data_IF_024641795702
#
_entry.id   IF_024641795702
#
_cell.length_a   1.000
_cell.length_b   1.000
_cell.length_c   1.000
_cell.angle_alpha   90.00
_cell.angle_beta   90.00
_cell.angle_gamma   90.00
#
_symmetry.space_group_name_H-M   'P 1'
#
loop_
_entity.id
_entity.type
_entity.pdbx_description
1 polymer ?
#
# COMPACT_ATOMS: atom_id res chain seq x y z
N UNK A 1 -15.99 -12.00 -48.79
CA UNK A 1 -16.19 -11.67 -47.74
C UNK A 1 -15.01 -11.56 -46.75
N UNK A 2 -13.80 -10.93 -46.44
CA UNK A 2 -12.90 -10.97 -45.20
C UNK A 2 -13.63 -10.27 -44.14
N UNK A 3 -13.07 -10.92 -42.99
CA UNK A 3 -13.35 -10.17 -41.60
C UNK A 3 -12.22 -9.85 -41.15
N UNK A 4 -12.52 -8.34 -41.34
CA UNK A 4 -11.22 -7.62 -40.52
C UNK A 4 -10.76 -8.00 -39.31
N UNK A 5 -9.72 -9.07 -38.26
CA UNK A 5 -9.50 -8.50 -37.10
C UNK A 5 -9.39 -7.51 -36.64
N UNK A 6 -9.84 -6.81 -35.59
CA UNK A 6 -9.32 -5.20 -34.75
C UNK A 6 -8.86 -6.04 -33.94
N UNK A 7 -7.14 -5.89 -34.42
CA UNK A 7 -6.08 -5.39 -33.15
C UNK A 7 -6.58 -4.49 -32.16
N UNK A 8 -7.32 -4.74 -30.85
CA UNK A 8 -7.25 -3.82 -29.83
C UNK A 8 -5.88 -3.40 -28.89
N UNK A 9 -4.98 -2.37 -29.56
CA UNK A 9 -3.79 -2.07 -28.87
C UNK A 9 -3.90 -1.92 -27.79
N UNK A 10 -3.48 -2.86 -26.03
CA UNK A 10 -3.98 -2.23 -25.20
C UNK A 10 -3.30 -0.75 -24.91
N UNK A 11 -3.20 0.08 -25.00
CA UNK A 11 -2.66 1.13 -24.51
C UNK A 11 -2.87 1.14 -22.94
N UNK A 12 -1.44 1.16 -22.36
CA UNK A 12 -1.11 1.16 -21.44
C UNK A 12 -1.52 2.46 -20.57
N UNK A 13 -3.01 2.37 -19.86
CA UNK A 13 -3.04 3.33 -19.01
C UNK A 13 -2.00 4.03 -18.02
N UNK A 14 -1.44 5.23 -17.70
CA UNK A 14 -0.90 5.57 -16.70
C UNK A 14 -1.53 4.69 -15.11
N UNK A 15 -0.62 4.49 -14.38
CA UNK A 15 -1.45 4.21 -12.83
C UNK A 15 -2.40 4.69 -12.78
N UNK A 16 -3.59 5.12 -12.57
CA UNK A 16 -4.45 5.51 -12.13
C UNK A 16 -4.72 5.74 -9.98
N UNK A 17 -4.87 6.81 -9.87
CA UNK A 17 -4.77 6.89 -8.53
C UNK A 17 -6.22 6.10 -8.01
N UNK A 18 -5.80 5.31 -6.78
CA UNK A 18 -6.82 4.43 -6.29
C UNK A 18 -7.07 4.67 -5.35
N UNK A 19 -8.40 5.36 -5.54
CA UNK A 19 -9.08 5.88 -4.37
C UNK A 19 -9.75 4.47 -3.40
N UNK A 20 -9.39 4.65 -2.10
CA UNK A 20 -10.20 3.50 -1.18
C UNK A 20 -11.18 3.26 -1.10
N UNK A 21 -11.98 2.35 -0.94
CA UNK A 21 -13.70 2.00 -0.50
C UNK A 21 -14.01 2.92 0.51
N UNK A 22 -15.45 3.92 0.35
CA UNK A 22 -15.92 4.16 1.50
C UNK A 22 -15.44 3.75 2.81
N UNK A 23 -14.76 5.13 4.18
CA UNK A 23 -13.96 4.66 5.35
C UNK A 23 -15.24 4.20 6.11
N UNK A 24 -15.82 2.89 6.37
CA UNK A 24 -16.80 2.47 7.36
C UNK A 24 -15.98 1.55 8.45
N UNK A 25 -16.49 1.57 10.21
CA UNK A 25 -15.84 0.66 10.83
C UNK A 25 -15.78 -0.57 10.35
N UNK A 26 -17.20 -1.21 9.93
CA UNK A 26 -17.46 -2.51 9.35
C UNK A 26 -16.16 -3.19 8.57
N UNK A 27 -15.56 -2.07 7.24
CA UNK A 27 -14.39 -2.53 6.62
C UNK A 27 -13.53 -3.01 7.09
N UNK A 28 -13.21 -2.03 8.03
CA UNK A 28 -11.99 -2.30 9.34
C UNK A 28 -12.22 -3.51 10.07
N UNK A 29 -12.89 -4.05 10.68
CA UNK A 29 -13.37 -5.09 10.76
C UNK A 29 -13.17 -6.44 10.39
N UNK A 30 -14.01 -6.18 8.86
CA UNK A 30 -13.54 -7.07 7.62
C UNK A 30 -12.01 -7.07 7.43
N UNK A 31 -11.05 -8.04 8.15
CA UNK A 31 -9.53 -7.75 8.19
C UNK A 31 -9.14 -8.26 7.01
N UNK A 32 -10.24 -9.38 5.89
CA UNK A 32 -9.55 -9.72 4.60
C UNK A 32 -9.88 -8.76 3.79
N UNK A 33 -10.92 -8.10 4.12
CA UNK A 33 -11.32 -6.43 2.98
C UNK A 33 -10.37 -5.90 2.80
N UNK A 34 -10.01 -5.70 4.18
CA UNK A 34 -8.66 -4.96 4.90
C UNK A 34 -7.49 -4.99 4.09
N UNK A 35 -6.79 -6.49 4.39
CA UNK A 35 -5.91 -6.42 3.97
C UNK A 35 -5.44 -7.09 2.32
N UNK A 36 -6.81 -7.19 1.40
CA UNK A 36 -6.97 -7.33 -0.06
C UNK A 36 -6.43 -6.26 -0.59
N UNK A 37 -7.26 -4.79 -0.12
CA UNK A 37 -6.92 -3.28 -0.35
C UNK A 37 -5.64 -2.98 -0.62
N UNK A 38 -5.02 -3.51 0.60
CA UNK A 38 -3.65 -2.92 0.68
C UNK A 38 -2.76 -3.65 0.06
N UNK A 39 -2.72 -4.84 -0.17
CA UNK A 39 -2.58 -6.08 -1.24
C UNK A 39 -2.21 -5.53 -2.92
N UNK A 40 -3.82 -5.20 -3.09
CA UNK A 40 -3.92 -4.34 -4.50
C UNK A 40 -3.10 -3.22 -4.93
N UNK A 41 -3.74 -2.67 -3.77
CA UNK A 41 -2.74 -0.84 -4.03
C UNK A 41 -1.12 -1.63 -4.51
N UNK A 42 -0.62 -1.79 -3.32
CA UNK A 42 0.73 -2.80 -3.42
C UNK A 42 1.40 -3.14 -4.85
N UNK A 43 0.36 -4.08 -5.06
CA UNK A 43 0.47 -5.34 -6.43
C UNK A 43 0.69 -3.70 -7.63
N UNK A 44 -0.48 -2.77 -7.69
CA UNK A 44 -0.57 -2.34 -8.82
C UNK A 44 0.80 -0.95 -9.25
N UNK A 45 1.49 -0.63 -7.77
CA UNK A 45 2.49 0.44 -7.92
C UNK A 45 3.75 0.22 -7.61
N UNK A 46 3.74 -0.44 -6.18
CA UNK A 46 5.12 -0.35 -5.53
C UNK A 46 5.52 -1.57 -6.27
N UNK A 47 5.01 -3.23 -6.35
CA UNK A 47 6.06 -4.41 -6.79
C UNK A 47 5.57 -4.24 -7.79
N UNK A 48 5.08 -3.29 -8.95
CA UNK A 48 5.47 -3.13 -10.48
C UNK A 48 6.09 -1.76 -10.74
N UNK A 49 7.07 -1.23 -9.64
CA UNK A 49 7.64 0.04 -9.66
C UNK A 49 8.79 0.34 -10.53
N UNK A 50 9.41 -0.86 -11.32
CA UNK A 50 10.32 -0.66 -12.19
C UNK A 50 9.69 -0.93 -13.47
N UNK A 51 8.40 -1.68 -13.49
CA UNK A 51 7.74 -1.41 -14.49
C UNK A 51 7.31 -0.27 -15.02
N UNK A 52 6.74 0.76 -14.04
CA UNK A 52 5.96 2.27 -14.04
C UNK A 52 7.47 3.12 -14.35
N UNK A 53 8.30 2.78 -13.71
CA UNK A 53 9.45 3.56 -14.30
C UNK A 53 10.17 3.44 -15.65
N UNK A 54 10.31 2.29 -16.18
CA UNK A 54 10.59 1.66 -17.24
C UNK A 54 9.43 2.27 -18.23
N UNK A 55 8.54 2.68 -18.18
CA UNK A 55 7.21 2.94 -19.11
C UNK A 55 7.81 4.68 -19.09
N UNK A 56 7.77 5.50 -18.20
CA UNK A 56 8.25 7.01 -18.35
C UNK A 56 9.61 7.15 -19.03
N UNK A 57 10.59 6.02 -19.54
CA UNK A 57 11.84 5.87 -20.27
C UNK A 57 11.22 5.98 -21.65
N UNK A 58 11.19 7.21 -22.44
CA UNK A 58 10.70 7.28 -23.95
C UNK A 58 12.02 7.06 -24.65
N UNK A 59 12.21 5.61 -25.81
CA UNK A 59 12.65 5.18 -26.54
C UNK A 59 13.08 6.64 -27.68
N UNK A 60 12.03 7.01 -27.89
CA UNK A 60 12.66 7.81 -29.32
C UNK A 60 12.76 9.20 -29.05
N UNK A 61 13.40 9.47 -28.05
CA UNK A 61 13.99 10.79 -27.99
C UNK A 61 15.49 10.61 -28.72
N UNK A 62 15.46 9.77 -28.86
CA UNK A 62 17.11 9.42 -29.68
C UNK A 62 16.60 8.82 -31.33
N UNK A 63 16.97 9.95 -31.73
CA UNK A 63 16.77 9.76 -33.29
C UNK A 63 17.55 8.51 -33.95
N UNK A 64 16.86 7.84 -34.24
CA UNK A 64 17.46 6.67 -35.54
C UNK A 64 18.48 7.17 -36.14
N UNK A 65 19.75 6.92 -35.52
CA UNK A 65 20.96 6.99 -36.67
C UNK A 65 20.84 5.25 -37.39
N UNK A 66 21.18 5.73 -39.12
CA UNK A 66 21.58 4.36 -39.20
C UNK A 66 23.35 3.72 -38.93
N UNK A 67 24.20 5.21 -38.84
CA UNK A 67 25.33 4.77 -38.31
C UNK A 67 25.99 4.16 -37.48
N UNK A 68 25.10 3.94 -36.46
CA UNK A 68 24.90 3.32 -35.24
C UNK A 68 25.12 1.80 -35.15
N UNK A 69 24.41 1.33 -36.34
CA UNK A 69 24.00 -0.12 -36.29
C UNK A 69 25.38 -1.20 -37.02
N UNK A 70 26.25 0.02 -37.21
CA UNK A 70 27.45 -0.77 -37.68
C UNK A 70 28.86 -1.16 -36.24
N UNK A 71 28.59 -0.25 -35.51
CA UNK A 71 29.12 -0.43 -34.29
C UNK A 71 28.35 -1.14 -33.16
N UNK A 72 28.68 -2.43 -32.79
CA UNK A 72 27.98 -3.22 -31.72
C UNK A 72 28.44 -2.18 -30.34
N UNK A 73 27.86 -1.05 -30.16
CA UNK A 73 28.17 0.13 -28.65
C UNK A 73 26.83 -0.74 -27.94
N UNK A 74 27.68 -1.40 -26.64
CA UNK A 74 26.97 -1.92 -25.62
C UNK A 74 25.89 0.04 -25.12
N UNK A 75 24.44 -0.70 -25.29
CA UNK A 75 23.61 0.15 -25.00
C UNK A 75 23.86 0.94 -23.70
N UNK A 76 23.89 2.51 -23.45
CA UNK A 76 24.72 2.73 -21.85
C UNK A 76 23.84 2.35 -20.54
N UNK A 77 24.67 1.63 -20.12
CA UNK A 77 24.00 1.17 -18.64
C UNK A 77 22.83 1.49 -17.78
N UNK A 78 22.46 3.14 -18.12
CA UNK A 78 21.48 4.23 -17.62
C UNK A 78 21.03 4.75 -18.47
N UNK A 79 19.59 4.07 -18.83
CA UNK A 79 19.01 5.46 -19.34
C UNK A 79 18.19 6.23 -18.21
N UNK A 80 18.66 7.09 -18.23
CA UNK A 80 18.18 8.09 -17.06
C UNK A 80 17.04 8.81 -17.41
N UNK A 81 16.44 8.85 -16.49
CA UNK A 81 14.71 8.83 -16.36
C UNK A 81 14.75 10.81 -16.30
N UNK A 82 13.63 11.39 -17.56
CA UNK A 82 13.54 12.42 -17.01
C UNK A 82 12.70 13.31 -16.32
N UNK A 83 13.92 13.86 -15.48
CA UNK A 83 13.15 14.86 -14.10
C UNK A 83 12.02 15.01 -14.12
N UNK A 84 11.22 15.66 -14.89
CA UNK A 84 10.31 15.93 -14.98
C UNK A 84 9.01 15.05 -15.09
N UNK A 85 9.46 13.79 -15.34
CA UNK A 85 8.38 12.36 -15.95
C UNK A 85 8.32 11.69 -14.48
N UNK A 86 9.87 11.85 -13.64
CA UNK A 86 10.01 10.82 -12.35
C UNK A 86 9.05 11.91 -11.65
N UNK A 87 9.63 13.08 -11.36
CA UNK A 87 8.48 14.06 -10.78
C UNK A 87 7.11 13.94 -10.43
N UNK A 88 6.68 14.17 -11.75
CA UNK A 88 5.33 13.75 -12.36
C UNK A 88 4.50 12.74 -11.58
N UNK A 89 5.49 11.92 -11.83
CA UNK A 89 4.78 10.07 -11.54
C UNK A 89 5.39 10.39 -10.11
N UNK A 90 5.86 10.72 -9.17
CA UNK A 90 6.04 10.45 -8.02
C UNK A 90 5.05 11.34 -7.21
N UNK A 91 4.81 12.75 -7.77
CA UNK A 91 3.62 13.64 -7.22
C UNK A 91 2.10 13.22 -7.52
N UNK A 92 2.25 12.61 -8.55
CA UNK A 92 0.70 12.44 -8.75
C UNK A 92 0.37 11.06 -9.01
N UNK A 93 1.03 10.09 -8.97
CA UNK A 93 0.70 8.62 -8.74
C UNK A 93 0.93 8.03 -7.27
N UNK A 94 2.35 8.55 -7.01
CA UNK A 94 2.90 7.17 -5.96
C UNK A 94 2.79 8.14 -4.48
N UNK A 95 2.37 9.59 -4.86
CA UNK A 95 2.09 10.03 -3.37
C UNK A 95 0.83 9.89 -3.19
N UNK A 96 -0.09 10.33 -3.74
CA UNK A 96 -1.65 10.22 -3.81
C UNK A 96 -1.92 8.37 -3.23
N UNK A 97 -0.94 7.58 -3.90
CA UNK A 97 -1.40 5.78 -3.51
C UNK A 97 -1.19 5.81 -2.28
N UNK A 98 -0.11 6.56 -1.74
CA UNK A 98 0.72 6.24 -0.74
C UNK A 98 -0.23 6.94 0.40
N UNK A 99 -0.62 7.77 0.38
CA UNK A 99 -1.68 9.07 1.08
C UNK A 99 -3.13 8.30 1.36
N UNK A 100 -3.37 7.28 0.00
CA UNK A 100 -4.84 6.27 0.37
C UNK A 100 -4.77 5.40 1.07
N UNK A 101 -3.37 4.52 1.17
CA UNK A 101 -3.13 3.54 2.41
C UNK A 101 -3.00 4.22 3.61
N UNK A 102 -1.94 5.31 3.39
CA UNK A 102 -2.33 5.95 4.99
C UNK A 102 -3.59 6.13 6.04
N UNK A 103 -4.80 6.85 4.82
CA UNK A 103 -5.79 7.51 5.08
C UNK A 103 -6.89 5.90 5.77
N UNK A 104 -6.58 4.64 5.27
CA UNK A 104 -6.98 3.50 5.24
C UNK A 104 -6.52 2.98 6.91
N UNK A 105 -5.13 3.23 6.94
CA UNK A 105 -4.62 2.80 8.46
C UNK A 105 -4.85 3.61 9.18
N UNK A 106 -4.90 4.83 8.62
CA UNK A 106 -5.74 6.39 9.99
C UNK A 106 -7.09 6.00 10.23
N UNK A 107 -7.45 5.54 10.12
CA UNK A 107 -8.98 5.21 9.98
C UNK A 107 -9.05 4.29 10.99
N UNK A 108 -8.91 3.12 10.28
CA UNK A 108 -8.80 1.79 11.19
C UNK A 108 -7.95 1.29 12.32
N UNK A 109 -6.87 2.50 12.44
CA UNK A 109 -6.15 2.50 14.03
C UNK A 109 -7.14 3.42 14.86
N UNK A 110 -8.13 4.32 14.58
CA UNK A 110 -8.67 4.78 15.45
C UNK A 110 -9.78 4.18 15.85
N UNK A 111 -10.79 3.11 14.70
CA UNK A 111 -11.61 2.47 15.15
C UNK A 111 -11.05 1.18 15.32
N UNK A 112 -9.82 0.97 16.06
CA UNK A 112 -9.42 -0.12 16.74
C UNK A 112 -9.22 0.38 18.66
N UNK A 113 -9.21 1.73 18.45
CA UNK A 113 -9.25 2.20 19.77
C UNK A 113 -10.50 2.75 20.28
N UNK A 114 -11.18 2.75 19.81
CA UNK A 114 -12.71 3.13 19.65
C UNK A 114 -13.81 2.07 20.34
N UNK A 115 -14.26 2.27 21.88
CA UNK A 115 -15.22 1.12 22.58
C UNK A 115 -16.52 0.55 21.71
N UNK A 116 -16.46 -0.91 21.69
CA UNK A 116 -17.07 -1.45 20.57
C UNK A 116 -17.95 -2.16 21.43
N UNK A 117 -19.60 -1.64 21.61
CA UNK A 117 -20.77 -2.07 22.86
C UNK A 117 -21.15 -3.47 22.33
N UNK A 118 -21.07 -3.36 21.06
CA UNK A 118 -21.49 -4.65 19.96
C UNK A 118 -20.70 -5.82 19.93
N UNK A 119 -19.79 -6.02 20.23
CA UNK A 119 -18.21 -6.87 20.22
C UNK A 119 -19.21 -8.31 20.50
N UNK A 120 -19.17 -9.04 19.88
CA UNK A 120 -19.92 -10.63 20.36
C UNK A 120 -19.34 -11.79 21.19
N UNK A 121 -17.88 -11.58 21.17
CA UNK A 121 -16.60 -11.88 22.05
C UNK A 121 -17.01 -10.96 23.38
N UNK A 122 -17.15 -9.74 23.93
CA UNK A 122 -17.71 -9.50 25.06
C UNK A 122 -18.85 -9.93 25.76
N UNK A 123 -19.91 -9.68 24.66
CA UNK A 123 -21.55 -10.37 24.66
C UNK A 123 -21.49 -11.55 25.55
N UNK A 124 -21.03 -13.06 24.83
CA UNK A 124 -20.43 -14.28 25.32
C UNK A 124 -19.96 -14.74 26.34
N UNK A 125 -19.14 -13.45 26.15
CA UNK A 125 -17.87 -13.61 27.65
C UNK A 125 -18.82 -13.01 28.59
N UNK A 126 -19.61 -12.06 28.80
CA UNK A 126 -20.47 -11.78 29.80
C UNK A 126 -21.50 -12.86 30.24
N UNK A 127 -22.10 -13.02 29.21
CA UNK A 127 -23.22 -14.41 29.19
C UNK A 127 -22.29 -15.57 29.95
N UNK A 128 -21.07 -16.19 30.15
CA UNK A 128 -20.30 -17.09 30.14
C UNK A 128 -19.90 -16.97 31.61
N UNK A 129 -19.57 -15.70 32.26
CA UNK A 129 -19.14 -15.05 33.51
C UNK A 129 -20.41 -15.77 34.51
N UNK A 130 -21.54 -15.09 33.73
CA UNK A 130 -22.69 -15.10 34.56
C UNK A 130 -23.33 -16.39 35.15
N UNK A 131 -22.59 -17.80 34.70
CA UNK A 131 -22.75 -18.89 34.48
C UNK A 131 -22.14 -19.72 35.18
N UNK A 132 -20.90 -19.21 35.71
CA UNK A 132 -19.35 -20.21 36.10
C UNK A 132 -19.49 -19.79 37.37
N UNK A 133 -19.84 -21.07 37.91
CA UNK A 133 -19.86 -21.66 39.24
C UNK A 133 -18.33 -22.42 39.42
N UNK A 134 -17.15 -21.50 39.94
CA UNK A 134 -15.66 -22.10 40.33
C UNK A 134 -15.73 -22.93 41.63
N UNK A 135 -15.52 -24.31 41.25
CA UNK A 135 -15.26 -25.01 42.85
C UNK A 135 -13.92 -25.47 42.39
N UNK A 136 -12.85 -24.47 43.04
CA UNK A 136 -11.51 -24.95 43.70
C UNK A 136 -11.35 -25.91 44.28
N UNK A 137 -12.01 -26.87 44.99
CA UNK A 137 -11.81 -28.00 45.73
C UNK A 137 -11.63 -29.40 44.62
N UNK A 138 -12.50 -29.27 43.76
CA UNK A 138 -12.91 -30.16 42.81
C UNK A 138 -11.61 -29.70 41.62
N UNK A 139 -11.61 -28.74 41.44
CA UNK A 139 -10.54 -28.91 40.30
C UNK A 139 -9.40 -27.21 40.68
N UNK A 140 -8.44 -27.14 41.01
CA UNK A 140 -7.22 -26.33 41.27
C UNK A 140 -7.46 -25.13 40.54
N UNK A 141 -7.22 -25.48 39.48
CA UNK A 141 -7.10 -25.05 37.51
C UNK A 141 -8.36 -24.27 36.79
N UNK A 142 -9.60 -24.54 37.54
CA UNK A 142 -11.28 -23.89 37.18
C UNK A 142 -10.83 -22.81 37.51
N UNK A 143 -10.17 -22.03 38.43
CA UNK A 143 -10.13 -20.44 38.15
C UNK A 143 -9.37 -19.65 37.28
N UNK A 144 -8.56 -20.70 36.76
CA UNK A 144 -7.82 -19.95 35.22
C UNK A 144 -8.88 -19.60 34.35
N UNK A 145 -9.34 -18.25 34.63
CA UNK A 145 -9.88 -17.68 32.94
C UNK A 145 -9.12 -16.76 32.48
N UNK A 146 -8.92 -16.92 31.12
CA UNK A 146 -8.19 -16.33 29.76
C UNK A 146 -9.20 -15.65 29.21
N UNK A 147 -9.16 -14.41 29.11
CA UNK A 147 -10.26 -13.50 28.09
C UNK A 147 -9.58 -13.41 26.78
N UNK A 148 -10.74 -13.87 25.67
CA UNK A 148 -10.42 -14.09 24.49
C UNK A 148 -9.87 -12.63 24.49
N UNK A 149 -9.04 -12.61 23.32
CA UNK A 149 -8.78 -11.35 22.40
C UNK A 149 -10.21 -10.44 22.01
N UNK A 150 -10.93 -9.16 22.46
CA UNK A 150 -11.44 -8.43 21.84
C UNK A 150 -11.51 -8.20 19.84
N UNK A 151 -12.37 -8.36 19.57
CA UNK A 151 -12.48 -7.77 17.75
C UNK A 151 -11.65 -6.43 17.57
N UNK A 152 -11.78 -5.57 18.43
CA UNK A 152 -11.16 -3.99 18.60
C UNK A 152 -9.48 -4.41 18.82
N UNK A 153 -8.90 -5.19 19.56
CA UNK A 153 -7.51 -5.80 19.89
C UNK A 153 -6.68 -6.71 19.13
N UNK A 154 -8.12 -7.14 18.17
CA UNK A 154 -7.05 -8.36 17.45
C UNK A 154 -7.28 -6.90 15.87
N UNK A 155 -8.15 -6.33 15.56
CA UNK A 155 -7.63 -5.24 14.67
C UNK A 155 -6.57 -4.75 14.93
N UNK A 156 -6.41 -3.74 16.28
CA UNK A 156 -5.29 -3.12 16.52
C UNK A 156 -3.60 -4.02 16.08
N UNK A 157 -3.56 -5.64 16.80
CA UNK A 157 -2.55 -6.23 15.86
C UNK A 157 -2.34 -6.44 14.60
N UNK A 158 -3.99 -6.16 13.50
CA UNK A 158 -4.04 -6.05 12.78
C UNK A 158 -3.13 -4.85 11.69
N UNK A 159 -3.34 -3.89 12.67
CA UNK A 159 -2.68 -2.25 11.89
C UNK A 159 -1.50 -2.06 12.51
N UNK A 160 -1.17 -3.02 13.38
CA UNK A 160 0.17 -3.08 14.25
C UNK A 160 1.13 -3.49 12.89
N UNK A 161 0.85 -4.59 12.14
CA UNK A 161 1.82 -5.15 11.55
C UNK A 161 1.44 -4.61 10.70
N UNK A 162 0.65 -3.73 9.64
CA UNK A 162 0.23 -3.19 8.18
C UNK A 162 1.13 -2.33 8.15
N UNK A 163 1.18 -2.00 9.30
CA UNK A 163 2.11 -0.20 9.55
C UNK A 163 3.40 -0.76 9.13
N UNK A 164 4.00 -1.67 10.38
CA UNK A 164 5.18 -2.41 9.96
C UNK A 164 5.63 -2.50 8.23
N UNK A 165 4.76 -3.54 7.59
CA UNK A 165 4.62 -3.95 6.14
C UNK A 165 4.84 -2.84 5.30
N UNK A 166 3.92 -1.71 5.30
CA UNK A 166 3.96 -0.78 4.60
C UNK A 166 5.18 0.64 4.69
N UNK A 167 5.77 0.82 6.31
CA UNK A 167 7.07 1.19 6.36
C UNK A 167 8.03 0.19 5.24
N UNK A 168 8.11 -0.29 5.41
CA UNK A 168 9.43 -1.51 4.47
C UNK A 168 8.84 -1.54 2.71
N UNK A 169 7.82 -1.50 2.43
CA UNK A 169 6.85 -1.76 1.40
C UNK A 169 7.64 0.02 0.79
N UNK A 170 7.46 1.00 1.57
CA UNK A 170 6.98 2.69 0.82
C UNK A 170 8.94 3.08 1.21
N UNK A 171 10.15 1.88 2.19
CA UNK A 171 11.26 2.35 2.19
C UNK A 171 11.86 1.30 0.41
N UNK A 172 10.89 0.15 0.17
CA UNK A 172 12.24 -0.49 -1.05
C UNK A 172 11.47 0.45 -2.04
N UNK A 173 10.19 0.68 -2.46
CA UNK A 173 10.20 1.74 -3.40
C UNK A 173 11.10 2.94 -3.93
N UNK A 174 11.04 3.27 -2.62
CA UNK A 174 11.40 4.51 -2.69
C UNK A 174 13.10 5.14 -2.80
N UNK A 175 13.84 3.59 -2.44
CA UNK A 175 15.01 3.46 -2.77
C UNK A 175 15.39 3.34 -4.25
N UNK A 176 14.67 2.03 -4.44
CA UNK A 176 14.14 2.23 -6.36
C UNK A 176 14.07 3.52 -7.30
N UNK A 177 12.96 4.39 -6.77
CA UNK A 177 12.73 5.75 -7.03
C UNK A 177 13.65 6.53 -7.27
N UNK A 178 14.78 6.93 -6.15
CA UNK A 178 16.08 7.18 -5.91
C UNK A 178 16.92 6.83 -6.97
N UNK A 179 16.85 5.86 -7.01
CA UNK A 179 18.20 5.05 -7.60
C UNK A 179 17.91 5.58 -9.41
N UNK A 180 16.83 5.45 -9.33
CA UNK A 180 16.65 5.68 -10.95
C UNK A 180 15.98 7.17 -11.35
N UNK A 181 15.44 7.73 -10.71
CA UNK A 181 15.19 9.21 -10.82
C UNK A 181 16.64 9.66 -11.09
N UNK A 182 17.32 9.80 -9.88
CA UNK A 182 18.30 10.39 -9.86
C UNK A 182 18.28 12.27 -9.37
N UNK A 183 17.33 12.32 -9.24
CA UNK A 183 16.64 14.01 -8.66
C UNK A 183 16.43 14.32 -7.36
N UNK A 184 15.79 12.91 -6.32
CA UNK A 184 15.99 13.31 -5.10
C UNK A 184 17.08 13.29 -4.52
N UNK A 185 16.93 14.21 -3.46
CA UNK A 185 18.88 14.23 -2.74
C UNK A 185 18.71 13.00 -2.07
N UNK A 186 20.10 12.41 -2.10
CA UNK A 186 20.75 11.38 -1.91
C UNK A 186 20.43 11.08 0.14
N UNK A 187 19.73 12.24 0.55
CA UNK A 187 19.51 12.04 1.85
C UNK A 187 17.83 12.18 2.01
N UNK A 188 17.16 12.52 0.97
CA UNK A 188 15.82 12.71 1.70
C UNK A 188 14.95 11.45 1.79
N UNK A 189 14.16 10.99 2.73
CA UNK A 189 13.35 10.23 3.17
C UNK A 189 11.95 10.00 2.52
N UNK A 190 11.87 8.88 2.43
CA UNK A 190 10.45 9.05 1.93
C UNK A 190 9.15 9.50 2.64
N UNK A 191 9.30 10.02 3.88
CA UNK A 191 8.64 10.37 4.75
C UNK A 191 8.55 12.21 4.56
N UNK A 192 9.69 12.78 4.33
CA UNK A 192 10.05 14.44 4.50
C UNK A 192 9.05 14.58 3.27
N UNK A 193 9.43 13.65 1.92
CA UNK A 193 8.87 14.22 0.86
C UNK A 193 7.27 13.81 0.91
N UNK A 194 6.88 12.95 1.42
CA UNK A 194 5.50 12.72 1.82
C UNK A 194 4.60 13.80 2.54
N UNK A 195 5.33 14.47 3.63
CA UNK A 195 5.04 15.54 4.25
C UNK A 195 4.91 16.87 3.67
N UNK A 196 6.15 16.84 2.94
CA UNK A 196 5.96 18.10 2.15
C UNK A 196 4.84 17.91 0.84
N UNK A 197 4.89 16.99 0.42
CA UNK A 197 3.76 16.86 -0.84
C UNK A 197 2.05 17.00 -0.08
N UNK A 198 2.03 16.78 1.15
CA UNK A 198 0.74 16.82 2.21
C UNK A 198 0.53 18.47 2.34
N UNK A 199 1.91 18.99 2.49
CA UNK A 199 1.93 20.80 2.97
C UNK A 199 1.46 20.83 1.95
N UNK A 200 2.26 21.11 0.56
CA UNK A 200 1.94 21.82 -0.45
C UNK A 200 0.66 21.53 -1.07
N UNK A 201 -0.59 20.97 0.03
CA UNK A 201 -2.02 20.77 -0.36
C UNK A 201 -2.37 19.74 -1.50
N UNK A 202 -1.95 18.36 -1.11
CA UNK A 202 -2.11 17.21 -2.27
C UNK A 202 -3.35 16.99 -2.58
N UNK A 203 -3.45 17.20 -3.71
CA UNK A 203 -5.18 16.98 -4.57
C UNK A 203 -4.28 16.18 -5.94
#
# INVERSE_FOLDING_TARGET
>A
MRLYRQDTASTGSPPTKLDHPPLTPQFCFNTRALKDFLRTSRATIDDTINQNLNALVTPASQKFDPSITVRRVPPPASKTIEPEKCKAFTKNVLMPSWQSRSDVLAYCASVATSDDPDDPDILAERAADRERIVDERLDPYSGRFFPRATRTEALAQVIRNERMVENIVRDRTWRVVNERCGYFGASESWQEVLDAWQKSGGK
#
